data_IF_653212678971
#
_entry.id   IF_653212678971
#
_cell.length_a   1.000
_cell.length_b   1.000
_cell.length_c   1.000
_cell.angle_alpha   90.00
_cell.angle_beta   90.00
_cell.angle_gamma   90.00
#
_symmetry.space_group_name_H-M   'P 1'
#
loop_
_entity.id
_entity.type
_entity.pdbx_description
1 polymer ?
#
# COMPACT_ATOMS: atom_id res chain seq x y z
N UNK A 1 29.78 -33.88 -0.31
CA UNK A 1 28.93 -32.57 0.14
C UNK A 1 28.58 -32.30 -0.85
N UNK A 2 26.13 -32.37 -0.42
CA UNK A 2 25.67 -31.93 -1.62
C UNK A 2 25.23 -30.65 -1.70
N UNK A 3 25.18 -29.34 -2.59
CA UNK A 3 24.99 -28.30 -2.72
C UNK A 3 23.78 -28.25 -2.64
N UNK A 4 22.35 -27.87 -2.39
CA UNK A 4 21.16 -28.27 -2.14
C UNK A 4 21.00 -26.42 -2.98
N UNK A 5 20.47 -26.14 -4.25
CA UNK A 5 20.07 -24.99 -4.94
C UNK A 5 18.88 -24.43 -4.14
N UNK A 6 18.55 -23.97 -4.09
CA UNK A 6 17.08 -23.47 -3.51
C UNK A 6 16.63 -22.78 -5.13
N UNK A 7 15.92 -23.47 -5.80
CA UNK A 7 15.04 -22.47 -6.87
C UNK A 7 14.12 -21.46 -6.80
N UNK A 8 14.01 -20.26 -6.49
CA UNK A 8 13.30 -18.95 -6.41
C UNK A 8 12.28 -18.76 -7.64
N UNK A 9 10.92 -19.61 -7.12
CA UNK A 9 10.20 -19.19 -8.10
C UNK A 9 9.69 -17.70 -8.03
N UNK A 10 9.73 -16.81 -9.12
CA UNK A 10 9.59 -15.88 -9.15
C UNK A 10 7.43 -15.96 -9.98
N UNK A 11 6.98 -15.38 -9.78
CA UNK A 11 5.47 -15.18 -10.04
C UNK A 11 5.31 -13.98 -11.04
N UNK A 12 5.06 -14.41 -12.07
CA UNK A 12 4.50 -13.33 -12.93
C UNK A 12 3.36 -12.21 -12.68
N UNK A 13 3.03 -11.23 -12.89
CA UNK A 13 1.83 -11.06 -12.54
C UNK A 13 0.65 -11.17 -13.89
N UNK A 14 -0.21 -11.34 -13.06
CA UNK A 14 -1.46 -11.80 -14.45
C UNK A 14 -2.24 -10.93 -15.00
N UNK A 15 -2.29 -10.83 -16.42
CA UNK A 15 -2.93 -9.58 -17.17
C UNK A 15 -5.35 -9.56 -16.47
N UNK A 16 -5.34 -8.12 -16.20
CA UNK A 16 -6.46 -8.15 -16.28
C UNK A 16 -7.08 -8.11 -17.62
N UNK A 17 -8.30 -8.64 -17.97
CA UNK A 17 -9.67 -8.36 -18.87
C UNK A 17 -9.81 -7.20 -19.23
N UNK A 18 -9.41 -6.50 -20.00
CA UNK A 18 -9.92 -4.91 -20.52
C UNK A 18 -10.96 -5.39 -21.62
N UNK A 19 -12.33 -5.42 -20.96
CA UNK A 19 -14.08 -5.74 -21.89
C UNK A 19 -14.12 -4.40 -22.27
N UNK A 20 -14.10 -4.33 -23.43
CA UNK A 20 -14.56 -3.00 -24.74
C UNK A 20 -16.10 -4.03 -24.95
N UNK A 21 -17.05 -3.02 -24.61
CA UNK A 21 -18.16 -3.20 -23.72
C UNK A 21 -19.22 -4.17 -24.75
N UNK A 22 -20.30 -4.46 -24.21
CA UNK A 22 -21.34 -4.83 -25.36
C UNK A 22 -22.54 -4.21 -24.01
N UNK A 23 -23.34 -3.73 -25.01
CA UNK A 23 -24.89 -3.37 -24.30
C UNK A 23 -25.73 -4.59 -23.95
N UNK A 24 -26.69 -4.33 -22.93
CA UNK A 24 -28.50 -5.05 -23.07
C UNK A 24 -28.82 -4.88 -21.71
N UNK A 25 -29.85 -4.60 -21.74
CA UNK A 25 -30.24 -3.92 -20.24
C UNK A 25 -31.69 -5.72 -19.30
N UNK A 26 -31.20 -5.26 -17.77
CA UNK A 26 -32.05 -5.73 -17.17
C UNK A 26 -31.75 -6.21 -15.77
N UNK A 27 -32.59 -4.98 -14.74
CA UNK A 27 -33.36 -5.37 -13.24
C UNK A 27 -31.96 -5.73 -11.69
N UNK A 28 -31.73 -4.39 -11.59
CA UNK A 28 -31.80 -5.21 -9.89
C UNK A 28 -31.27 -4.79 -9.15
N UNK A 29 -30.97 -3.35 -8.33
CA UNK A 29 -30.90 -3.30 -7.20
C UNK A 29 -29.14 -3.29 -6.03
N UNK A 30 -28.26 -2.38 -5.75
CA UNK A 30 -28.31 -2.34 -4.42
C UNK A 30 -26.67 -1.60 -4.80
N UNK A 31 -26.56 -0.30 -3.99
CA UNK A 31 -25.60 0.35 -3.99
C UNK A 31 -24.09 -0.03 -4.08
N UNK A 32 -23.82 0.60 -5.18
CA UNK A 32 -22.50 1.14 -5.29
C UNK A 32 -22.46 2.29 -5.33
N UNK A 33 -21.50 3.06 -4.21
CA UNK A 33 -21.24 4.45 -4.19
C UNK A 33 -19.49 4.36 -4.21
N UNK A 34 -19.32 4.78 -5.71
CA UNK A 34 -17.88 5.05 -6.31
C UNK A 34 -17.43 6.22 -5.70
N UNK A 35 -16.08 6.27 -5.45
CA UNK A 35 -15.47 7.45 -4.79
C UNK A 35 -15.50 8.58 -6.05
N UNK A 36 -16.03 9.82 -5.26
CA UNK A 36 -16.11 11.16 -6.13
C UNK A 36 -14.47 11.47 -7.08
N UNK A 37 -14.51 11.25 -8.67
CA UNK A 37 -13.31 10.92 -9.46
C UNK A 37 -12.84 12.99 -9.10
N UNK A 38 -11.66 12.83 -9.22
CA UNK A 38 -10.97 14.43 -9.09
C UNK A 38 -10.45 14.50 -10.63
N UNK A 39 -10.76 15.30 -11.07
CA UNK A 39 -10.48 16.09 -12.46
C UNK A 39 -9.35 15.29 -12.93
N UNK A 40 -8.98 14.72 -13.91
CA UNK A 40 -7.76 14.35 -14.88
C UNK A 40 -7.53 15.75 -15.57
N UNK A 41 -6.33 16.36 -15.73
CA UNK A 41 -5.60 17.37 -16.54
C UNK A 41 -4.11 17.74 -15.81
N UNK A 42 -3.33 17.05 -16.18
CA UNK A 42 -1.86 17.48 -17.30
C UNK A 42 -1.24 15.84 -18.03
N UNK A 43 -0.82 15.93 -18.76
CA UNK A 43 0.19 15.62 -19.85
C UNK A 43 1.02 14.75 -19.26
N UNK A 44 0.95 13.36 -20.11
CA UNK A 44 1.50 12.51 -21.21
C UNK A 44 3.70 12.76 -21.18
N UNK A 45 4.42 12.69 -20.53
CA UNK A 45 5.54 12.10 -20.67
C UNK A 45 6.44 11.48 -20.28
N UNK A 46 7.11 10.17 -21.41
CA UNK A 46 7.47 9.43 -21.14
C UNK A 46 8.06 8.12 -20.57
N UNK A 47 8.55 7.41 -21.72
CA UNK A 47 8.48 5.65 -20.96
C UNK A 47 10.28 5.50 -20.73
N UNK A 48 10.67 4.27 -20.41
CA UNK A 48 11.69 3.96 -19.47
C UNK A 48 12.75 3.99 -20.50
N UNK A 49 14.00 5.16 -20.03
CA UNK A 49 15.36 4.51 -20.67
C UNK A 49 16.20 3.85 -19.68
N UNK A 50 17.10 2.72 -19.91
CA UNK A 50 17.93 2.04 -19.55
C UNK A 50 19.16 2.39 -20.20
N UNK A 51 20.11 3.08 -19.30
CA UNK A 51 21.78 3.67 -19.65
C UNK A 51 22.50 3.77 -18.87
N UNK A 52 23.53 3.02 -18.27
CA UNK A 52 25.04 3.09 -17.66
C UNK A 52 25.72 4.03 -18.33
N UNK A 53 26.14 4.92 -17.25
CA UNK A 53 27.35 5.72 -17.89
C UNK A 53 27.40 6.56 -16.03
N UNK A 54 28.64 6.06 -15.78
CA UNK A 54 29.92 6.60 -16.10
C UNK A 54 30.66 8.06 -16.04
N UNK A 55 30.73 7.89 -14.80
CA UNK A 55 32.06 9.46 -14.68
C UNK A 55 31.67 10.72 -15.04
N UNK A 56 31.20 11.81 -14.48
CA UNK A 56 31.49 12.69 -14.53
C UNK A 56 31.09 13.81 -13.37
N UNK A 57 31.81 14.81 -12.30
CA UNK A 57 31.55 15.90 -11.45
C UNK A 57 30.44 15.21 -10.00
N UNK A 58 30.74 15.37 -8.98
CA UNK A 58 32.14 15.94 -8.27
C UNK A 58 31.59 16.81 -6.89
N UNK A 59 31.43 16.12 -5.60
CA UNK A 59 32.22 16.66 -4.36
C UNK A 59 31.78 15.24 -3.75
N UNK A 60 33.55 15.18 -3.35
CA UNK A 60 34.16 13.84 -2.23
C UNK A 60 32.99 14.22 -0.81
N UNK A 61 32.85 13.34 -0.09
CA UNK A 61 32.98 13.50 1.00
C UNK A 61 34.00 13.50 1.78
N UNK A 62 34.81 14.44 1.95
CA UNK A 62 36.37 15.23 2.43
C UNK A 62 36.31 14.59 4.15
N UNK A 63 36.30 13.30 4.52
CA UNK A 63 36.90 13.32 5.63
C UNK A 63 36.87 14.65 6.54
N UNK A 64 36.21 14.33 7.71
CA UNK A 64 37.04 15.34 8.95
C UNK A 64 37.64 14.87 9.74
N UNK A 65 38.67 14.62 9.63
CA UNK A 65 39.76 14.43 10.51
C UNK A 65 40.70 15.65 11.31
N UNK A 66 39.78 15.88 12.33
CA UNK A 66 40.67 17.29 13.07
C UNK A 66 41.42 16.61 13.71
N UNK A 67 42.37 16.39 13.42
CA UNK A 67 44.04 16.07 13.60
C UNK A 67 44.67 16.68 13.01
N UNK A 68 45.68 17.24 13.71
CA UNK A 68 47.23 17.73 12.90
C UNK A 68 47.22 19.02 12.56
N UNK A 69 47.17 20.27 12.12
CA UNK A 69 47.80 21.35 11.64
C UNK A 69 48.25 22.20 12.76
N UNK A 70 49.54 21.65 13.32
CA UNK A 70 50.59 22.80 14.30
C UNK A 70 51.38 23.36 12.82
N UNK A 71 51.10 24.96 12.61
CA UNK A 71 52.16 25.42 11.84
C UNK A 71 52.19 27.13 12.21
N UNK A 72 53.07 27.20 13.44
CA UNK A 72 53.48 28.67 12.88
C UNK A 72 52.68 29.95 14.25
N UNK A 73 53.13 30.32 15.23
CA UNK A 73 53.38 31.72 15.74
C UNK A 73 52.47 32.63 15.01
N UNK A 74 51.57 32.74 15.24
CA UNK A 74 51.02 33.79 14.99
C UNK A 74 50.76 34.50 16.71
N UNK A 75 51.55 34.75 16.87
CA UNK A 75 51.57 35.74 18.15
C UNK A 75 51.12 37.52 17.76
N UNK A 76 50.03 37.25 18.79
CA UNK A 76 49.52 38.49 19.00
C UNK A 76 50.36 40.19 19.04
N UNK A 77 51.10 40.21 17.71
CA UNK A 77 51.28 41.78 17.84
C UNK A 77 51.64 42.27 16.48
N UNK A 78 50.84 43.26 16.04
CA UNK A 78 50.91 44.94 15.39
C UNK A 78 50.55 44.91 14.12
N UNK A 79 50.10 44.53 13.15
CA UNK A 79 50.29 45.49 11.60
C UNK A 79 48.73 44.83 11.21
N UNK A 80 47.86 45.01 11.68
CA UNK A 80 46.60 45.71 10.50
C UNK A 80 47.10 47.63 10.64
N UNK A 81 47.75 47.86 9.55
CA UNK A 81 48.18 49.30 9.72
C UNK A 81 46.90 49.71 9.47
N UNK A 82 46.02 49.49 9.04
CA UNK A 82 44.39 50.38 8.86
C UNK A 82 43.75 49.65 10.17
N UNK A 83 44.15 49.55 11.42
CA UNK A 83 42.87 49.13 12.65
C UNK A 83 42.06 48.44 12.17
N UNK A 84 41.25 47.82 11.27
CA UNK A 84 40.85 47.36 11.42
C UNK A 84 40.51 45.44 11.51
N UNK A 85 40.33 44.82 12.28
CA UNK A 85 40.61 43.25 12.26
C UNK A 85 39.52 43.11 11.08
N UNK A 86 40.39 42.40 9.85
CA UNK A 86 39.32 41.86 8.97
C UNK A 86 38.40 40.77 9.11
N UNK A 87 38.17 39.72 10.74
CA UNK A 87 37.29 39.45 11.00
C UNK A 87 35.67 40.02 11.20
N UNK A 88 36.23 41.25 11.69
CA UNK A 88 34.93 42.25 12.17
C UNK A 88 34.72 43.30 11.12
N UNK A 89 36.05 43.77 10.26
CA UNK A 89 35.42 44.35 8.61
C UNK A 89 34.94 43.31 7.72
N UNK A 90 35.04 42.04 7.73
CA UNK A 90 33.74 40.93 6.96
C UNK A 90 32.58 40.85 7.75
N UNK A 91 32.14 40.80 8.83
CA UNK A 91 31.47 40.96 9.74
C UNK A 91 30.49 41.94 9.60
N UNK A 92 30.98 43.56 9.86
CA UNK A 92 30.08 44.54 9.46
C UNK A 92 29.93 44.66 8.30
N UNK A 93 30.53 44.09 7.34
CA UNK A 93 30.20 44.30 5.98
C UNK A 93 29.21 43.39 5.24
N UNK A 94 29.41 42.21 6.07
CA UNK A 94 28.37 41.28 5.88
C UNK A 94 27.09 41.89 6.29
N UNK A 95 26.96 41.96 7.67
CA UNK A 95 25.87 42.85 8.54
C UNK A 95 25.13 43.94 7.34
N UNK A 96 25.95 44.79 7.07
CA UNK A 96 25.54 45.91 5.92
C UNK A 96 24.75 45.64 4.54
N UNK A 97 25.40 44.27 4.38
CA UNK A 97 24.39 43.91 2.86
C UNK A 97 23.87 42.31 3.02
N UNK A 98 23.82 41.80 4.45
CA UNK A 98 22.77 40.69 4.30
C UNK A 98 20.95 41.28 4.52
N UNK A 99 20.49 40.43 3.76
CA UNK A 99 19.21 40.80 3.94
C UNK A 99 18.58 39.57 4.64
N UNK A 100 17.92 39.54 5.79
CA UNK A 100 17.58 38.62 7.17
C UNK A 100 16.27 37.96 6.65
N UNK A 101 15.60 38.53 5.48
CA UNK A 101 13.93 38.71 4.89
C UNK A 101 14.66 36.82 3.93
N UNK A 102 15.04 36.84 3.00
CA UNK A 102 14.86 35.70 2.22
C UNK A 102 15.28 34.64 3.50
N UNK A 103 16.35 34.11 4.19
CA UNK A 103 16.89 33.27 5.36
C UNK A 103 15.12 32.86 5.90
N UNK A 104 14.64 34.04 6.82
CA UNK A 104 13.72 33.93 7.09
C UNK A 104 12.58 32.60 6.50
N UNK A 105 12.47 33.85 5.30
CA UNK A 105 10.85 32.99 4.53
C UNK A 105 11.48 31.14 3.97
N UNK A 106 13.24 31.05 4.20
CA UNK A 106 12.94 29.82 3.63
C UNK A 106 13.08 28.79 4.63
N UNK A 107 13.50 29.16 5.83
CA UNK A 107 13.20 28.62 7.53
C UNK A 107 11.76 28.12 7.41
N UNK A 108 10.51 28.96 6.99
CA UNK A 108 9.49 29.31 6.99
C UNK A 108 8.48 28.32 6.58
N UNK A 109 9.46 28.12 5.22
CA UNK A 109 8.75 27.15 4.27
C UNK A 109 9.38 25.92 4.43
N UNK A 110 10.64 25.58 4.46
CA UNK A 110 11.08 24.33 5.05
C UNK A 110 10.27 23.73 6.31
N UNK A 111 10.34 24.67 7.35
CA UNK A 111 9.39 23.96 9.02
C UNK A 111 7.66 23.72 8.03
N UNK A 112 7.38 24.70 7.43
CA UNK A 112 5.92 24.48 6.96
C UNK A 112 6.01 23.22 6.12
N UNK A 113 6.96 22.92 4.76
CA UNK A 113 6.76 21.94 4.19
C UNK A 113 7.28 20.48 5.17
N UNK A 114 8.24 20.26 5.92
CA UNK A 114 8.50 19.24 7.06
C UNK A 114 6.91 18.82 7.63
N UNK A 115 6.62 19.81 8.02
CA UNK A 115 4.91 19.67 8.94
C UNK A 115 4.36 19.32 8.16
N UNK A 116 4.23 19.63 6.72
CA UNK A 116 2.77 18.70 5.70
C UNK A 116 3.30 16.98 5.90
N UNK A 117 5.23 17.39 5.68
CA UNK A 117 5.55 15.94 4.99
C UNK A 117 5.20 15.20 6.29
N UNK A 118 5.18 15.45 7.49
CA UNK A 118 5.27 14.70 9.00
C UNK A 118 3.67 14.44 9.13
N UNK A 119 3.04 14.86 8.63
CA UNK A 119 1.40 14.92 8.66
C UNK A 119 0.65 13.81 7.92
N UNK A 120 1.49 14.00 6.41
CA UNK A 120 1.25 12.95 5.63
C UNK A 120 1.60 11.79 5.77
N UNK A 121 3.00 11.55 6.26
CA UNK A 121 3.24 10.42 6.46
C UNK A 121 2.45 9.81 7.95
N UNK A 122 2.20 10.44 8.79
CA UNK A 122 1.10 10.00 10.42
C UNK A 122 -0.25 9.79 9.64
N UNK A 123 -0.42 9.81 8.41
CA UNK A 123 -2.16 9.91 7.67
C UNK A 123 -1.84 8.68 7.14
N UNK A 124 -0.70 8.58 5.64
CA UNK A 124 -0.46 7.10 5.26
C UNK A 124 -0.27 5.92 6.36
N UNK A 125 0.15 5.91 6.99
CA UNK A 125 0.28 4.62 8.29
C UNK A 125 -1.00 4.65 9.05
N UNK A 126 -2.21 5.64 9.19
CA UNK A 126 -3.27 5.56 9.56
C UNK A 126 -3.80 4.95 8.77
N UNK A 127 -3.96 5.12 7.47
CA UNK A 127 -4.99 4.36 6.42
C UNK A 127 -4.12 3.38 5.82
N UNK A 128 -3.18 2.50 6.23
CA UNK A 128 -2.18 1.02 6.22
C UNK A 128 -3.01 0.74 6.92
N UNK A 129 -2.52 1.13 8.42
CA UNK A 129 -3.33 0.15 9.36
C UNK A 129 -5.03 -0.15 9.44
N UNK A 130 -5.43 1.07 9.21
CA UNK A 130 -6.85 0.52 8.41
C UNK A 130 -7.55 -0.36 7.85
N UNK A 131 -6.63 -0.14 6.54
CA UNK A 131 -6.39 -1.34 5.68
C UNK A 131 -6.47 -2.61 6.06
N UNK A 132 -5.42 -2.84 6.80
CA UNK A 132 -5.02 -4.17 7.48
C UNK A 132 -5.74 -4.32 8.31
N UNK A 133 -6.24 -3.64 9.31
CA UNK A 133 -7.23 -4.49 10.37
C UNK A 133 -8.79 -4.87 9.52
N UNK A 134 -8.86 -3.81 7.99
CA UNK A 134 -10.26 -4.34 7.20
C UNK A 134 -10.24 -5.96 6.97
N UNK A 135 -8.58 -5.83 6.42
CA UNK A 135 -8.21 -6.94 5.62
C UNK A 135 -8.41 -8.15 6.75
N UNK A 136 -8.00 -8.11 7.79
CA UNK A 136 -8.30 -9.36 9.12
C UNK A 136 -9.66 -9.50 9.56
N UNK A 137 -10.37 -8.69 9.07
CA UNK A 137 -11.89 -8.72 9.39
C UNK A 137 -12.19 -9.42 8.44
N UNK A 138 -12.11 -9.34 7.20
CA UNK A 138 -12.40 -9.90 6.12
C UNK A 138 -12.09 -11.29 5.83
N UNK A 139 -10.79 -11.61 6.55
CA UNK A 139 -10.21 -13.23 6.73
C UNK A 139 -10.73 -13.88 7.68
N UNK A 140 -11.55 -13.29 8.71
CA UNK A 140 -12.38 -14.05 9.79
C UNK A 140 -13.32 -14.32 9.71
N UNK A 141 -14.20 -13.02 8.75
CA UNK A 141 -15.65 -13.76 7.92
C UNK A 141 -15.77 -14.55 7.73
N UNK A 142 -14.77 -14.59 6.82
CA UNK A 142 -14.64 -15.32 5.14
C UNK A 142 -14.46 -17.22 5.81
N UNK A 143 -13.72 -17.43 7.12
CA UNK A 143 -13.65 -18.35 7.29
C UNK A 143 -14.68 -19.38 8.36
N UNK A 144 -15.00 -17.62 8.93
CA UNK A 144 -16.51 -18.30 9.31
C UNK A 144 -17.47 -18.96 8.95
N UNK A 145 -17.91 -17.91 7.91
CA UNK A 145 -18.60 -18.62 6.65
C UNK A 145 -18.08 -19.66 5.63
N UNK A 146 -17.14 -20.09 5.80
CA UNK A 146 -16.06 -21.37 5.36
C UNK A 146 -16.80 -22.77 5.77
N UNK A 147 -16.52 -22.39 7.17
CA UNK A 147 -17.07 -23.73 8.55
C UNK A 147 -18.64 -23.75 8.11
N UNK A 148 -19.53 -22.47 8.39
CA UNK A 148 -20.59 -22.58 7.71
C UNK A 148 -21.27 -22.84 7.16
N UNK A 149 -20.63 -22.82 5.67
CA UNK A 149 -20.76 -23.93 4.34
C UNK A 149 -20.53 -25.17 4.24
N UNK A 150 -19.52 -25.16 5.29
CA UNK A 150 -18.74 -27.28 5.64
C UNK A 150 -20.28 -27.69 6.87
N UNK A 151 -20.52 -27.04 7.43
CA UNK A 151 -21.70 -27.52 8.30
C UNK A 151 -22.73 -28.00 7.62
N UNK A 152 -23.42 -27.10 6.57
CA UNK A 152 -24.45 -26.52 5.94
C UNK A 152 -24.63 -28.00 4.93
N UNK A 153 -23.34 -28.16 4.75
CA UNK A 153 -23.19 -29.16 3.34
C UNK A 153 -23.05 -30.84 3.63
N UNK A 154 -22.57 -30.46 5.45
CA UNK A 154 -22.82 -31.97 6.21
C UNK A 154 -24.17 -32.39 6.47
N UNK A 155 -25.24 -31.21 7.16
CA UNK A 155 -26.12 -31.74 7.68
C UNK A 155 -27.09 -32.01 5.92
N UNK A 156 -27.68 -31.51 5.02
CA UNK A 156 -27.34 -31.54 3.35
C UNK A 156 -27.18 -32.97 2.98
N UNK A 157 -25.90 -33.17 3.53
CA UNK A 157 -25.26 -34.92 3.43
C UNK A 157 -26.65 -35.82 4.28
N UNK A 158 -26.95 -35.24 5.42
CA UNK A 158 -27.11 -35.91 6.75
C UNK A 158 -28.72 -36.49 5.99
N UNK A 159 -29.58 -35.19 5.77
CA UNK A 159 -30.79 -34.75 5.69
C UNK A 159 -31.54 -35.60 4.54
N UNK A 160 -30.57 -35.73 3.39
CA UNK A 160 -30.43 -36.68 2.21
C UNK A 160 -30.47 -38.25 2.25
N UNK A 161 -29.62 -38.31 3.31
CA UNK A 161 -29.39 -40.16 3.23
C UNK A 161 -30.53 -40.36 4.18
N UNK A 162 -31.31 -39.29 5.62
CA UNK A 162 -31.88 -39.68 6.70
C UNK A 162 -33.51 -40.26 5.49
N UNK A 163 -33.64 -38.81 5.35
CA UNK A 163 -35.30 -38.93 3.72
C UNK A 163 -35.06 -40.43 3.24
N UNK A 164 -33.53 -39.84 2.19
CA UNK A 164 -33.88 -41.50 1.69
C UNK A 164 -33.92 -42.96 2.53
N UNK A 165 -33.40 -43.12 3.92
CA UNK A 165 -33.82 -44.40 4.31
C UNK A 165 -35.19 -44.21 4.78
N UNK A 166 -35.86 -43.36 5.18
CA UNK A 166 -37.23 -43.43 5.49
C UNK A 166 -38.23 -42.95 4.78
N UNK A 167 -37.83 -42.77 3.54
CA UNK A 167 -38.51 -43.37 2.12
C UNK A 167 -38.88 -44.97 1.80
N UNK A 168 -37.08 -45.21 1.89
CA UNK A 168 -37.15 -46.71 1.92
C UNK A 168 -37.72 -47.34 2.52
N UNK A 169 -38.45 -47.13 4.11
CA UNK A 169 -38.30 -47.83 5.06
C UNK A 169 -40.10 -47.96 4.74
N UNK A 170 -40.37 -46.47 4.53
CA UNK A 170 -42.23 -45.95 4.60
C UNK A 170 -42.63 -47.03 3.23
N UNK A 171 -42.04 -46.74 2.01
CA UNK A 171 -42.75 -47.65 0.91
C UNK A 171 -42.34 -49.60 1.15
N UNK A 172 -41.74 -50.39 1.57
CA UNK A 172 -41.62 -51.13 2.38
C UNK A 172 -43.11 -51.91 3.57
N UNK A 173 -43.27 -50.56 4.48
CA UNK A 173 -43.93 -50.84 5.41
C UNK A 173 -45.14 -50.58 5.06
N UNK A 174 -45.51 -49.43 4.29
CA UNK A 174 -46.95 -48.63 3.92
C UNK A 174 -46.71 -48.73 2.72
N UNK A 175 -47.11 -49.75 1.87
CA UNK A 175 -46.76 -49.80 0.36
C UNK A 175 -48.06 -49.02 -0.47
N UNK A 176 -49.19 -49.48 -0.16
CA UNK A 176 -50.36 -48.96 -0.32
C UNK A 176 -50.73 -47.19 -0.16
N UNK A 177 -50.27 -47.05 1.03
CA UNK A 177 -50.68 -45.50 1.12
C UNK A 177 -49.30 -44.84 0.63
N UNK A 178 -48.00 -45.50 0.79
CA UNK A 178 -47.13 -45.01 -0.06
C UNK A 178 -47.51 -44.05 -1.86
N UNK A 179 -48.08 -45.96 -2.04
CA UNK A 179 -48.01 -45.54 -4.13
C UNK A 179 -49.59 -44.62 -3.81
N UNK A 180 -50.14 -44.65 -3.03
CA UNK A 180 -51.51 -43.14 -3.14
C UNK A 180 -50.66 -41.65 -2.96
N UNK A 181 -50.07 -41.88 -1.62
CA UNK A 181 -49.41 -40.45 -1.71
C UNK A 181 -47.96 -39.94 -3.09
N UNK A 182 -47.57 -40.80 -3.85
CA UNK A 182 -47.12 -40.68 -4.60
C UNK A 182 -47.50 -40.56 -5.50
N UNK A 183 -48.63 -40.91 -5.77
CA UNK A 183 -49.00 -40.59 -7.12
C UNK A 183 -49.67 -39.39 -6.94
N UNK A 184 -50.25 -38.58 -5.71
CA UNK A 184 -50.39 -37.22 -5.41
C UNK A 184 -49.57 -36.23 -5.58
N UNK A 185 -48.73 -36.60 -5.40
CA UNK A 185 -47.28 -36.35 -5.31
C UNK A 185 -45.84 -36.26 -5.70
N UNK A 186 -46.23 -36.34 -7.33
CA UNK A 186 -44.91 -36.75 -7.63
C UNK A 186 -43.29 -35.87 -7.59
N UNK A 187 -42.83 -36.70 -7.25
CA UNK A 187 -41.36 -35.93 -6.83
C UNK A 187 -41.11 -34.92 -8.65
N UNK A 188 -40.26 -34.09 -8.38
CA UNK A 188 -39.64 -33.02 -9.34
C UNK A 188 -38.97 -33.54 -9.86
N UNK A 189 -39.20 -34.08 -11.53
CA UNK A 189 -38.17 -34.15 -12.55
C UNK A 189 -37.02 -33.46 -11.96
N UNK A 190 -35.80 -34.20 -12.39
CA UNK A 190 -34.88 -33.27 -12.15
C UNK A 190 -34.14 -33.83 -13.66
#
# INVERSE_FOLDING_TARGET
MSSSHYNSHYSLPMPVPSHKGQHYPGYGSTYSVSPPETDESVSSGTGPSYSNSGYSGGYSVANSSYAGSNSGDFESTHHSASGVDFNDYMQDRFAQTFDPIPLDRNIAVQAQTSGKLNAKHRELLELQKKAQARLAKTRERFNEGYRDAQDVRADLEWTQKKVSSLKSKTSRKHTKEYNKARARYPSPEY
#
